data_IF_824308284925
#
_entry.id   IF_824308284925
#
_cell.length_a   1.000
_cell.length_b   1.000
_cell.length_c   1.000
_cell.angle_alpha   90.00
_cell.angle_beta   90.00
_cell.angle_gamma   90.00
#
_symmetry.space_group_name_H-M   'P 1'
#
loop_
_entity.id
_entity.type
_entity.pdbx_description
1 polymer ?
#
# COMPACT_ATOMS: atom_id res chain seq x y z
N UNK A 1 -2.96 -10.87 0.95
CA UNK A 1 -3.33 -11.04 2.19
C UNK A 1 -3.85 -10.05 2.85
N UNK A 2 -3.74 -9.95 4.52
CA UNK A 2 -4.61 -9.29 5.56
C UNK A 2 -4.34 -8.51 5.90
N UNK A 3 -4.34 -7.46 6.21
CA UNK A 3 -4.15 -5.90 6.79
C UNK A 3 -4.51 -5.95 8.39
N UNK A 4 -3.72 -6.04 9.02
CA UNK A 4 -4.17 -5.37 10.58
C UNK A 4 -5.17 -4.55 10.65
N UNK A 5 -5.75 -3.61 11.33
CA UNK A 5 -6.72 -3.50 11.35
C UNK A 5 -7.79 -2.69 12.94
N UNK A 6 -7.55 -1.34 12.97
CA UNK A 6 -8.29 -1.30 14.09
C UNK A 6 -9.51 -1.22 14.43
N UNK A 7 -10.26 -1.22 13.48
CA UNK A 7 -11.59 -1.75 12.93
C UNK A 7 -11.93 -3.21 12.52
N UNK A 8 -13.16 -3.64 12.89
CA UNK A 8 -13.75 -5.43 12.57
C UNK A 8 -13.79 -4.95 11.55
N UNK A 9 -13.29 -4.55 10.36
CA UNK A 9 -13.08 -4.61 8.99
C UNK A 9 -12.25 -5.31 8.48
N UNK A 10 -12.33 -6.25 7.42
CA UNK A 10 -11.43 -7.50 6.41
C UNK A 10 -10.78 -6.15 5.27
N UNK A 11 -9.41 -6.37 5.64
CA UNK A 11 -8.81 -5.42 4.55
C UNK A 11 -7.96 -6.24 4.29
N UNK A 12 -7.97 -6.42 2.24
CA UNK A 12 -6.69 -7.51 1.65
C UNK A 12 -5.81 -6.52 0.63
N UNK A 13 -4.83 -7.03 0.69
CA UNK A 13 -4.48 -6.92 -0.28
C UNK A 13 -3.68 -7.56 -1.00
N UNK A 14 -4.07 -7.79 -2.33
CA UNK A 14 -2.99 -8.46 -3.55
C UNK A 14 -2.36 -8.14 -3.83
N UNK A 15 -1.34 -8.91 -4.02
CA UNK A 15 0.01 -8.09 -4.39
C UNK A 15 0.38 -9.11 -5.91
N UNK A 16 0.70 -7.79 -6.93
CA UNK A 16 0.78 -8.38 -8.23
C UNK A 16 1.88 -7.92 -8.48
N UNK A 17 3.35 -8.81 -8.50
CA UNK A 17 4.71 -8.55 -8.10
C UNK A 17 5.34 -8.86 -9.76
N UNK A 18 5.53 -8.02 -11.13
CA UNK A 18 6.23 -8.31 -12.20
C UNK A 18 7.55 -8.46 -12.20
N UNK A 19 8.08 -8.19 -11.21
CA UNK A 19 9.88 -8.16 -10.89
C UNK A 19 10.13 -9.52 -10.30
N UNK A 20 9.10 -9.98 -9.58
CA UNK A 20 9.16 -11.54 -8.86
C UNK A 20 10.10 -11.35 -7.90
N UNK A 21 10.60 -9.82 -7.00
CA UNK A 21 11.66 -9.74 -6.07
C UNK A 21 11.01 -9.60 -4.98
N UNK A 22 9.72 -9.30 -4.91
CA UNK A 22 9.15 -9.40 -3.62
C UNK A 22 8.84 -10.67 -3.09
N UNK A 23 9.71 -11.12 -1.44
CA UNK A 23 8.96 -12.78 -1.25
C UNK A 23 8.39 -12.39 0.11
N UNK A 24 7.97 -11.12 0.32
CA UNK A 24 6.57 -11.06 1.21
C UNK A 24 6.13 -10.03 1.70
N UNK A 25 4.58 -10.25 1.42
CA UNK A 25 3.95 -8.55 2.30
C UNK A 25 4.00 -9.36 4.02
N UNK A 26 3.30 -8.69 4.97
CA UNK A 26 3.47 -8.21 5.99
C UNK A 26 2.38 -7.08 6.58
N UNK A 27 1.39 -7.07 7.11
CA UNK A 27 0.69 -6.40 7.64
C UNK A 27 1.39 -5.49 9.13
N UNK A 28 2.41 -3.84 8.35
CA UNK A 28 2.25 -3.03 9.78
C UNK A 28 1.11 -3.09 10.71
N UNK A 29 1.38 -2.68 12.13
CA UNK A 29 0.59 -1.87 12.87
C UNK A 29 -0.09 -0.64 12.46
N UNK A 30 -1.10 -0.23 12.03
CA UNK A 30 -1.57 0.68 12.06
C UNK A 30 -1.31 2.07 13.34
N UNK A 31 -0.85 3.05 12.99
CA UNK A 31 -0.77 3.86 13.93
C UNK A 31 -2.13 4.76 13.99
N UNK A 32 -2.30 5.73 14.98
CA UNK A 32 -3.16 6.93 15.15
C UNK A 32 -2.68 7.69 13.93
N UNK A 33 -4.03 7.28 12.90
CA UNK A 33 -3.98 8.05 11.87
C UNK A 33 -3.83 9.36 11.37
N UNK A 34 -3.28 9.51 10.19
CA UNK A 34 -3.05 11.16 9.36
C UNK A 34 -1.93 11.59 9.45
N UNK A 35 -0.33 10.45 9.19
CA UNK A 35 0.71 10.56 9.20
C UNK A 35 1.39 10.94 7.59
N UNK A 36 0.07 10.38 6.69
CA UNK A 36 0.03 10.99 5.31
C UNK A 36 -1.17 11.72 4.87
N UNK A 37 -0.43 12.92 3.61
CA UNK A 37 -1.83 12.80 3.24
C UNK A 37 -2.57 12.40 2.54
N UNK A 38 -3.63 12.92 2.29
CA UNK A 38 -5.02 11.69 1.63
C UNK A 38 -4.51 11.37 0.02
N UNK A 39 -4.82 10.20 -0.70
CA UNK A 39 -4.20 10.69 -1.70
C UNK A 39 -2.82 10.17 -2.11
N UNK A 40 -1.97 9.92 -1.12
CA UNK A 40 -0.90 9.88 -1.09
C UNK A 40 -0.07 8.22 -0.72
N UNK A 41 0.42 7.80 -1.62
CA UNK A 41 1.00 6.88 -0.63
C UNK A 41 2.80 6.90 -0.80
N UNK A 42 2.92 7.01 0.65
CA UNK A 42 4.15 6.68 0.96
C UNK A 42 5.33 5.52 0.96
N UNK A 43 6.49 5.49 0.54
CA UNK A 43 7.25 4.64 0.06
C UNK A 43 8.35 4.97 1.54
N UNK A 44 8.57 3.97 2.23
CA UNK A 44 9.72 4.17 3.13
C UNK A 44 11.08 2.82 3.36
N UNK A 45 12.38 3.27 3.47
CA UNK A 45 13.19 1.97 3.97
C UNK A 45 13.25 1.82 4.87
N UNK A 46 12.68 0.28 5.73
CA UNK A 46 13.15 0.09 7.04
C UNK A 46 14.37 -0.34 7.30
N UNK A 47 14.68 -1.28 6.46
CA UNK A 47 16.04 -1.39 6.18
C UNK A 47 16.49 -1.86 4.63
N UNK A 48 17.67 -2.34 4.36
CA UNK A 48 18.18 -2.61 2.82
C UNK A 48 17.23 -3.01 1.73
N UNK A 49 16.43 -4.01 2.66
CA UNK A 49 15.71 -4.71 1.67
C UNK A 49 14.15 -4.74 2.52
N UNK A 50 13.79 -3.99 2.99
CA UNK A 50 12.54 -4.10 3.41
C UNK A 50 11.77 -2.73 3.34
N UNK A 51 10.83 -2.39 2.73
CA UNK A 51 9.74 -1.03 2.72
C UNK A 51 8.93 -1.14 3.62
N UNK A 52 8.00 0.51 4.04
CA UNK A 52 7.06 0.45 4.42
C UNK A 52 6.44 1.06 3.28
N UNK A 53 5.03 0.76 3.20
CA UNK A 53 4.21 1.44 2.62
C UNK A 53 3.20 1.93 3.19
N UNK A 54 2.59 3.34 3.58
CA UNK A 54 1.67 3.80 4.32
C UNK A 54 0.98 4.74 3.39
N UNK A 55 -0.51 4.30 3.54
CA UNK A 55 -1.36 5.46 2.86
C UNK A 55 -2.43 5.42 4.05
N UNK A 56 -3.79 7.07 3.63
CA UNK A 56 -4.40 6.11 4.79
C UNK A 56 -6.02 5.90 3.57
N UNK A 57 -6.78 5.41 4.15
CA UNK A 57 -7.89 4.88 3.77
C UNK A 57 -9.49 4.85 4.69
N UNK A 58 -10.62 4.98 4.32
CA UNK A 58 -11.72 4.96 5.47
C UNK A 58 -12.05 3.51 5.52
N UNK A 59 -12.86 3.47 7.00
CA UNK A 59 -13.14 2.04 7.48
C UNK A 59 -14.14 1.58 6.32
N UNK A 60 -13.68 -0.09 5.62
CA UNK A 60 -14.46 -0.56 5.06
C UNK A 60 -14.21 -2.11 4.59
N UNK A 61 -14.78 -2.54 4.30
CA UNK A 61 -14.19 -3.85 3.64
C UNK A 61 -13.91 -3.47 2.43
N UNK A 62 -12.60 -3.79 2.51
CA UNK A 62 -11.81 -3.53 1.10
C UNK A 62 -10.64 -4.34 0.59
N UNK A 63 -10.81 -4.83 -0.99
CA UNK A 63 -9.98 -5.52 -1.55
C UNK A 63 -8.92 -4.73 -2.59
N UNK A 64 -8.06 -4.50 -2.03
CA UNK A 64 -6.84 -3.51 -2.74
C UNK A 64 -5.85 -4.29 -3.33
N UNK A 65 -5.12 -3.63 -4.92
CA UNK A 65 -4.56 -4.34 -5.59
C UNK A 65 -3.25 -3.54 -5.57
N UNK A 66 -2.16 -3.92 -4.99
CA UNK A 66 -0.74 -3.23 -5.28
C UNK A 66 -0.15 -3.75 -6.42
N UNK A 67 -0.01 -3.48 -7.25
CA UNK A 67 0.76 -3.45 -8.41
C UNK A 67 2.74 -3.19 -8.42
N UNK A 68 3.34 -4.17 -8.87
CA UNK A 68 4.71 -3.21 -9.17
C UNK A 68 5.45 -4.26 -10.49
N UNK A 69 6.13 -2.84 -11.16
CA UNK A 69 6.25 -2.97 -12.04
C UNK A 69 7.32 -3.96 -12.37
N UNK A 70 7.91 -4.72 -13.23
CA UNK A 70 9.24 -5.32 -13.95
C UNK A 70 11.01 -4.45 -13.41
N UNK A 71 10.48 -3.21 -13.39
CA UNK A 71 11.72 -2.80 -12.61
C UNK A 71 11.71 -2.82 -11.27
N UNK A 72 10.82 -3.21 -10.71
CA UNK A 72 10.30 -2.58 -8.99
C UNK A 72 10.53 -1.20 -8.82
N UNK A 73 10.35 -0.10 -9.58
CA UNK A 73 10.30 1.38 -9.34
C UNK A 73 9.05 1.59 -9.61
N UNK A 74 7.97 1.19 -10.42
CA UNK A 74 6.93 1.54 -10.11
C UNK A 74 5.53 0.61 -9.36
N UNK A 75 5.43 1.41 -8.47
CA UNK A 75 4.36 1.10 -7.13
C UNK A 75 2.84 1.89 -7.60
N UNK A 76 1.77 1.09 -8.07
CA UNK A 76 0.30 1.16 -7.85
C UNK A 76 -0.29 0.17 -7.01
N UNK A 77 -1.04 1.37 -6.07
CA UNK A 77 -2.13 0.93 -5.13
C UNK A 77 -3.03 1.29 -5.57
N UNK A 78 -4.36 0.89 -5.90
CA UNK A 78 -5.37 0.43 -6.35
C UNK A 78 -6.62 0.04 -5.24
N UNK A 79 -7.17 1.44 -4.72
CA UNK A 79 -8.27 0.72 -3.83
C UNK A 79 -9.50 1.48 -4.05
N UNK A 80 -10.46 0.65 -3.64
CA UNK A 80 -12.25 0.97 -3.93
C UNK A 80 -12.41 2.34 -3.88
N UNK A 81 -13.07 2.99 -4.79
CA UNK A 81 -13.71 4.12 -4.25
C UNK A 81 -14.65 4.19 -2.96
N UNK A 82 -14.12 5.27 -2.57
CA UNK A 82 -15.10 5.46 -1.24
C UNK A 82 -15.53 6.93 -0.94
N UNK A 83 -17.30 6.58 -0.94
CA UNK A 83 -17.67 7.28 -0.93
C UNK A 83 -18.19 7.57 0.96
N UNK A 84 -18.19 8.81 1.49
CA UNK A 84 -18.33 9.21 2.77
C UNK A 84 -17.61 10.33 3.49
N UNK A 85 -17.48 11.18 4.88
CA UNK A 85 -17.02 11.98 5.37
C UNK A 85 -16.15 10.92 6.56
N UNK A 86 -16.24 9.79 6.40
CA UNK A 86 -15.81 8.82 7.64
C UNK A 86 -14.38 9.02 7.95
N UNK A 87 -13.51 9.42 9.13
CA UNK A 87 -12.52 9.37 9.52
C UNK A 87 -11.62 8.47 8.66
N UNK A 88 -10.70 8.66 7.88
CA UNK A 88 -9.39 7.93 7.43
C UNK A 88 -8.20 7.38 9.01
N UNK A 89 -7.56 6.29 8.49
CA UNK A 89 -7.13 5.92 9.14
C UNK A 89 -5.51 5.63 8.28
N UNK A 90 -4.19 5.22 8.91
CA UNK A 90 -3.11 4.92 8.23
C UNK A 90 -3.48 3.22 8.34
N UNK A 91 -2.92 3.06 6.80
CA UNK A 91 -2.83 1.73 6.61
C UNK A 91 -1.26 1.24 6.10
N UNK A 92 -0.92 0.10 6.68
CA UNK A 92 0.67 0.25 6.01
C UNK A 92 0.84 -1.86 6.18
N UNK A 93 1.96 -1.66 5.05
CA UNK A 93 2.07 -2.77 3.91
C UNK A 93 3.45 -2.47 4.19
N UNK A 94 3.95 -3.89 4.59
CA UNK A 94 5.55 -3.98 4.95
C UNK A 94 5.85 -5.20 3.75
N UNK A 95 6.76 -4.50 2.85
CA UNK A 95 7.54 -5.38 1.62
C UNK A 95 8.66 -5.90 2.29
N UNK A 96 8.77 -6.84 1.35
CA UNK A 96 10.37 -7.50 1.81
C UNK A 96 10.61 -8.06 0.41
N UNK A 97 11.33 -7.66 -0.02
CA UNK A 97 12.92 -7.85 -1.29
C UNK A 97 13.83 -9.12 -0.99
N UNK A 98 14.11 -9.56 -1.97
CA UNK A 98 15.32 -10.76 -2.11
C UNK A 98 16.53 -9.89 -2.34
N UNK A 99 16.68 -8.51 -2.63
CA UNK A 99 17.72 -7.78 -3.29
C UNK A 99 17.25 -6.35 -2.23
N UNK A 100 18.80 -5.86 -2.62
CA UNK A 100 18.29 -4.62 -1.90
C UNK A 100 17.59 -3.79 -2.81
N UNK A 101 16.78 -2.80 -2.29
CA UNK A 101 15.97 -1.39 -2.66
C UNK A 101 15.96 -0.88 -2.01
N UNK A 102 15.84 0.70 -3.24
CA UNK A 102 15.58 2.14 -2.11
C UNK A 102 14.36 2.86 -2.35
N UNK A 103 13.52 2.85 -1.62
CA UNK A 103 12.10 3.71 -1.72
C UNK A 103 12.62 5.48 -2.26
N UNK A 104 13.80 6.21 -2.46
CA UNK A 104 14.24 7.00 -3.54
C UNK A 104 14.18 6.80 -4.71
N UNK A 105 14.09 5.65 -5.31
CA UNK A 105 14.25 5.71 -6.44
C UNK A 105 12.97 4.87 -7.36
N UNK A 106 11.95 4.96 -6.13
CA UNK A 106 10.17 3.98 -6.53
C UNK A 106 9.23 5.54 -6.37
N UNK A 107 8.62 5.25 -7.52
CA UNK A 107 7.16 6.71 -7.75
C UNK A 107 6.11 5.81 -7.59
N UNK A 108 5.07 5.82 -6.57
CA UNK A 108 4.43 5.58 -5.44
C UNK A 108 3.22 6.37 -6.16
N UNK A 109 1.89 5.81 -6.59
CA UNK A 109 0.61 6.42 -6.83
C UNK A 109 -0.05 5.75 -6.38
N UNK A 110 -0.97 6.16 -5.27
CA UNK A 110 -2.36 5.56 -4.73
C UNK A 110 -3.73 5.75 -5.63
N UNK A 111 -4.41 5.09 -6.44
CA UNK A 111 -5.53 5.19 -6.96
C UNK A 111 -6.97 5.09 -6.22
N UNK A 112 -8.05 5.87 -6.69
CA UNK A 112 -9.10 5.46 -6.37
C UNK A 112 -9.97 4.97 -7.83
N UNK A 113 -10.49 3.65 -7.65
CA UNK A 113 -11.40 3.01 -8.34
C UNK A 113 -10.38 2.38 -9.48
N UNK A 114 -10.96 1.72 -10.82
CA UNK A 114 -9.96 1.41 -11.85
C UNK A 114 -10.48 2.08 -12.79
N UNK A 115 -10.75 3.83 -12.63
CA UNK A 115 -10.97 4.22 -13.21
C UNK A 115 -9.62 4.36 -14.48
N UNK A 116 -10.18 4.21 -16.23
CA UNK A 116 -9.61 3.93 -17.05
C UNK A 116 -8.90 4.86 -17.50
N UNK A 117 -7.01 4.12 -17.52
CA UNK A 117 -6.39 4.55 -18.28
C UNK A 117 -7.32 4.62 -19.50
N UNK A 118 -7.86 6.46 -20.00
CA UNK A 118 -8.01 6.00 -21.46
C UNK A 118 -6.61 6.63 -22.91
#
# INVERSE_FOLDING_TARGET
>A
MNLANATNHKVYVDIVDQSGTVVSGTSGHPGDGATVATGTLKVENIDARTLRLTWTDIPGNNALGLYIDKAATHFVLVQPEHEGDSIAFDRILILKFSSAVSAKTIVAVLQNGTDTIG
#
